data_IF_834435960684
#
_entry.id   IF_834435960684
#
_cell.length_a   1.000
_cell.length_b   1.000
_cell.length_c   1.000
_cell.angle_alpha   90.00
_cell.angle_beta   90.00
_cell.angle_gamma   90.00
#
_symmetry.space_group_name_H-M   'P 1'
#
loop_
_entity.id
_entity.type
_entity.pdbx_description
1 polymer ?
#
# COMPACT_ATOMS: atom_id res chain seq x y z
N UNK A 1 51.06 -4.42 -9.55
CA UNK A 1 50.19 -4.65 -8.04
C UNK A 1 50.41 -3.60 -7.37
N UNK A 2 48.86 -3.10 -7.07
CA UNK A 2 47.65 -3.81 -6.80
C UNK A 2 46.53 -2.79 -7.55
N UNK A 3 46.18 -3.29 -8.50
CA UNK A 3 44.50 -2.91 -9.17
C UNK A 3 43.89 -4.03 -9.15
N UNK A 4 42.67 -3.90 -8.53
CA UNK A 4 41.21 -4.98 -8.88
C UNK A 4 40.85 -5.29 -7.33
N UNK A 5 41.09 -4.63 -6.17
CA UNK A 5 40.46 -5.41 -4.86
C UNK A 5 39.43 -4.72 -4.23
N UNK A 6 38.64 -3.59 -4.52
CA UNK A 6 37.75 -3.10 -4.38
C UNK A 6 36.33 -3.63 -4.37
N UNK A 7 35.82 -4.47 -5.43
CA UNK A 7 34.88 -4.76 -6.28
C UNK A 7 34.06 -6.14 -5.91
N UNK A 8 34.61 -6.90 -5.28
CA UNK A 8 34.04 -7.76 -4.70
C UNK A 8 33.66 -8.72 -3.48
N UNK A 9 33.94 -7.36 -2.72
CA UNK A 9 33.65 -7.61 -0.97
C UNK A 9 31.89 -7.86 -1.01
N UNK A 10 30.90 -7.28 -1.94
CA UNK A 10 29.60 -6.54 -1.82
C UNK A 10 28.70 -7.67 -1.89
N UNK A 11 29.44 -9.08 -2.34
CA UNK A 11 28.31 -10.24 -3.11
C UNK A 11 27.97 -11.20 -2.53
N UNK A 12 28.48 -11.55 -0.90
CA UNK A 12 28.83 -12.50 -0.17
C UNK A 12 28.46 -12.83 1.41
N UNK A 13 27.61 -11.30 1.57
CA UNK A 13 26.38 -11.40 2.85
C UNK A 13 25.17 -10.98 2.47
N UNK A 14 24.53 -12.00 3.27
CA UNK A 14 22.97 -12.08 3.43
C UNK A 14 22.74 -11.18 4.33
N UNK A 15 22.43 -10.31 3.68
CA UNK A 15 22.07 -9.00 4.66
C UNK A 15 21.18 -7.66 4.09
N UNK A 16 20.13 -7.89 3.72
CA UNK A 16 19.52 -6.96 3.13
C UNK A 16 19.77 -5.54 3.46
N UNK A 17 20.34 -4.76 4.54
CA UNK A 17 20.90 -4.13 4.29
C UNK A 17 22.23 -3.00 3.91
N UNK A 18 22.58 -4.15 3.31
CA UNK A 18 23.91 -3.86 1.70
C UNK A 18 23.67 -3.85 0.60
N UNK A 19 21.86 -4.17 0.11
CA UNK A 19 21.41 -3.96 -1.17
C UNK A 19 20.94 -2.36 -1.36
N UNK A 20 20.41 -1.93 0.17
CA UNK A 20 19.74 -0.48 -0.01
C UNK A 20 20.53 0.37 0.32
N UNK A 21 21.80 0.05 1.01
CA UNK A 21 22.70 1.37 1.01
C UNK A 21 23.26 1.40 0.13
N UNK A 22 23.65 0.49 -1.63
CA UNK A 22 24.25 0.63 -2.90
C UNK A 22 23.17 1.52 -3.57
N UNK A 23 21.89 1.51 -3.45
CA UNK A 23 21.05 1.70 -4.17
C UNK A 23 20.86 3.31 -3.40
N UNK A 24 20.83 3.67 -1.94
CA UNK A 24 21.21 5.47 -1.67
C UNK A 24 22.01 5.64 -2.31
N UNK A 25 23.74 5.40 -2.16
CA UNK A 25 24.87 5.62 -2.95
C UNK A 25 24.79 6.08 -4.50
N UNK A 26 24.12 5.07 -4.92
CA UNK A 26 23.63 5.21 -6.21
C UNK A 26 22.46 6.06 -6.80
N UNK A 27 21.76 6.46 -6.03
CA UNK A 27 20.64 7.46 -5.91
C UNK A 27 21.62 8.59 -5.58
N UNK A 28 22.14 9.09 -5.06
CA UNK A 28 22.86 10.28 -4.57
C UNK A 28 24.16 10.79 -5.71
N UNK A 29 25.14 9.67 -6.33
CA UNK A 29 25.57 10.11 -7.47
C UNK A 29 25.07 10.07 -8.82
N UNK A 30 23.56 9.57 -8.97
CA UNK A 30 22.90 9.86 -10.25
C UNK A 30 22.74 11.39 -10.32
N UNK A 31 21.97 11.67 -9.04
CA UNK A 31 21.82 12.89 -8.27
C UNK A 31 22.93 13.97 -8.51
N UNK A 32 24.20 13.82 -8.48
CA UNK A 32 25.37 14.04 -9.03
C UNK A 32 25.79 14.63 -10.32
N UNK A 33 25.00 13.01 -10.75
CA UNK A 33 25.43 13.36 -12.41
C UNK A 33 24.11 14.01 -13.31
N UNK A 34 23.29 13.80 -13.20
CA UNK A 34 21.83 15.04 -13.61
C UNK A 34 22.90 16.46 -13.49
N UNK A 35 22.62 16.38 -12.43
CA UNK A 35 22.54 18.06 -11.99
C UNK A 35 23.89 18.35 -12.55
N UNK A 36 24.95 18.05 -12.55
CA UNK A 36 26.69 18.74 -12.99
C UNK A 36 27.08 19.32 -11.79
N UNK A 37 26.83 19.20 -10.57
CA UNK A 37 27.37 20.31 -9.68
C UNK A 37 27.92 19.20 -8.09
N UNK A 38 28.97 18.92 -7.90
CA UNK A 38 29.44 18.52 -7.16
C UNK A 38 29.21 19.34 -5.64
N UNK A 39 28.70 18.74 -4.53
CA UNK A 39 28.36 18.97 -3.61
C UNK A 39 29.65 19.72 -2.62
N UNK A 40 29.94 21.11 -2.83
CA UNK A 40 31.43 21.49 -2.33
C UNK A 40 30.98 22.76 -1.00
N UNK A 41 29.66 23.26 -1.17
CA UNK A 41 29.01 23.92 0.05
C UNK A 41 28.14 23.62 0.24
N UNK A 42 27.26 23.43 1.79
CA UNK A 42 25.89 23.32 1.46
C UNK A 42 25.35 24.50 2.06
N UNK A 43 24.98 25.75 1.11
CA UNK A 43 24.29 26.76 1.42
C UNK A 43 22.31 26.34 1.56
N UNK A 44 22.13 26.71 2.85
CA UNK A 44 21.11 26.59 3.59
C UNK A 44 19.54 26.48 2.27
N UNK A 45 19.49 27.54 0.77
CA UNK A 45 19.09 27.83 0.07
C UNK A 45 19.20 26.68 -0.69
N UNK A 46 20.21 25.56 -1.10
CA UNK A 46 20.23 25.12 -2.29
C UNK A 46 19.19 23.37 -1.25
N UNK A 47 19.67 23.34 -0.01
CA UNK A 47 18.96 21.93 0.75
C UNK A 47 17.06 22.39 0.33
N UNK A 48 16.73 23.46 0.73
CA UNK A 48 15.54 23.43 0.62
C UNK A 48 14.71 23.22 -0.90
N UNK A 49 15.73 23.60 -2.14
CA UNK A 49 15.58 23.23 -3.48
C UNK A 49 15.76 21.94 -3.67
N UNK A 50 17.13 20.99 -3.17
CA UNK A 50 17.00 19.25 -3.52
C UNK A 50 15.85 18.77 -2.68
N UNK A 51 14.75 19.28 -1.44
CA UNK A 51 13.93 18.49 -0.63
C UNK A 51 12.75 18.78 -1.25
N UNK A 52 13.01 19.81 -1.99
CA UNK A 52 11.50 20.01 -2.88
C UNK A 52 11.38 19.32 -4.19
N UNK A 53 12.55 19.60 -4.90
CA UNK A 53 12.70 18.35 -5.48
C UNK A 53 12.49 16.83 -5.31
N UNK A 54 13.41 16.63 -4.92
CA UNK A 54 12.96 14.80 -4.09
C UNK A 54 11.39 14.51 -3.40
N UNK A 55 11.08 15.46 -2.95
CA UNK A 55 9.27 15.32 -3.13
C UNK A 55 8.62 15.53 -4.40
N UNK A 56 8.84 16.18 -5.13
CA UNK A 56 8.25 16.30 -6.36
C UNK A 56 8.62 14.99 -7.16
N UNK A 57 9.75 14.39 -6.92
CA UNK A 57 9.82 13.05 -7.75
C UNK A 57 9.83 11.88 -7.28
N UNK A 58 9.18 12.05 -5.34
CA UNK A 58 8.64 10.51 -5.47
C UNK A 58 7.23 10.84 -5.38
N UNK A 59 6.52 11.69 -5.43
CA UNK A 59 5.46 11.76 -5.99
C UNK A 59 5.00 11.20 -7.09
N UNK A 60 5.95 12.03 -8.07
CA UNK A 60 5.00 11.70 -10.16
C UNK A 60 5.56 10.50 -10.33
N UNK A 61 6.55 9.76 -9.12
CA UNK A 61 6.72 8.22 -9.12
C UNK A 61 5.70 7.44 -8.87
N UNK A 62 5.27 7.86 -7.79
CA UNK A 62 3.77 7.46 -7.06
C UNK A 62 2.60 7.21 -7.65
N UNK A 63 2.65 8.60 -8.65
CA UNK A 63 1.83 8.56 -9.19
C UNK A 63 1.78 7.95 -10.69
N UNK A 64 2.90 7.45 -10.99
CA UNK A 64 3.00 6.64 -12.20
C UNK A 64 3.07 5.25 -11.92
N UNK A 65 3.11 4.77 -10.88
CA UNK A 65 2.91 3.23 -10.16
C UNK A 65 4.50 2.78 -10.37
N UNK A 66 5.29 3.26 -9.85
CA UNK A 66 6.63 3.27 -9.55
C UNK A 66 7.22 3.13 -8.31
N UNK A 67 6.26 1.99 -7.34
CA UNK A 67 6.32 2.24 -5.88
C UNK A 67 7.44 2.02 -5.45
N UNK A 68 8.10 1.41 -5.90
CA UNK A 68 9.31 0.93 -5.50
C UNK A 68 10.01 2.10 -5.09
N UNK A 69 10.63 2.87 -6.33
CA UNK A 69 11.43 4.08 -6.53
C UNK A 69 10.70 5.17 -5.96
N UNK A 70 9.26 5.37 -6.04
CA UNK A 70 8.58 6.54 -4.79
C UNK A 70 9.11 6.03 -3.63
N UNK A 71 9.23 4.97 -3.12
CA UNK A 71 9.52 4.45 -1.21
C UNK A 71 11.02 5.09 -1.30
N UNK A 72 11.86 4.37 -2.38
CA UNK A 72 13.13 4.80 -1.73
C UNK A 72 13.75 6.13 -2.29
N UNK A 73 12.71 7.20 -2.74
CA UNK A 73 12.94 8.63 -2.73
C UNK A 73 12.45 9.10 -1.16
N UNK A 74 11.46 8.50 -0.66
CA UNK A 74 10.65 8.79 0.32
C UNK A 74 12.04 8.51 1.56
N UNK A 75 12.86 7.20 1.33
CA UNK A 75 13.49 6.95 2.57
C UNK A 75 14.94 7.78 2.58
N UNK A 76 14.89 8.16 1.61
CA UNK A 76 16.19 9.46 1.03
C UNK A 76 15.84 10.21 1.68
N UNK A 77 14.60 11.13 1.64
CA UNK A 77 13.78 12.18 1.84
C UNK A 77 14.12 12.45 3.59
N UNK A 78 13.43 10.98 4.26
CA UNK A 78 13.51 11.03 5.83
C UNK A 78 14.97 10.81 6.44
N UNK A 79 15.54 10.35 5.67
CA UNK A 79 17.18 10.67 6.34
C UNK A 79 17.60 11.56 6.26
N UNK A 80 17.57 12.21 5.44
CA UNK A 80 18.28 13.66 5.36
C UNK A 80 17.73 14.93 5.79
N UNK A 81 16.00 14.60 6.05
CA UNK A 81 15.60 15.26 6.66
C UNK A 81 13.94 14.78 7.72
N UNK A 82 14.77 14.37 8.91
CA UNK A 82 13.60 13.79 10.03
C UNK A 82 12.65 14.48 10.01
N UNK A 83 12.39 15.89 9.94
CA UNK A 83 11.03 16.84 10.21
C UNK A 83 10.04 16.18 8.81
N UNK A 84 10.70 15.78 7.72
CA UNK A 84 9.83 14.94 6.97
C UNK A 84 8.63 14.28 7.17
N UNK A 85 9.12 13.38 8.41
CA UNK A 85 7.90 12.59 8.75
C UNK A 85 6.76 13.12 8.91
N UNK A 86 6.85 14.73 9.30
CA UNK A 86 5.73 15.62 9.75
C UNK A 86 5.21 16.13 8.75
N UNK A 87 6.00 15.86 7.50
CA UNK A 87 5.30 17.11 6.05
C UNK A 87 4.27 16.71 5.77
N UNK A 88 3.35 16.99 5.46
CA UNK A 88 1.44 16.95 5.05
C UNK A 88 2.06 16.62 3.67
N UNK A 89 2.95 16.65 2.30
CA UNK A 89 3.37 16.60 1.37
C UNK A 89 3.86 15.36 1.17
N UNK A 90 4.72 15.09 2.21
CA UNK A 90 5.23 13.43 2.04
C UNK A 90 4.69 12.19 2.77
N UNK A 91 3.31 12.43 3.50
CA UNK A 91 2.29 12.23 4.29
C UNK A 91 1.54 11.71 3.08
N UNK A 92 1.23 12.29 2.08
CA UNK A 92 0.33 12.32 0.67
C UNK A 92 1.05 11.52 -0.27
N UNK A 93 2.14 11.37 -0.47
CA UNK A 93 3.24 10.53 -0.88
C UNK A 93 3.23 9.09 -0.36
N UNK A 94 3.38 8.84 1.32
CA UNK A 94 3.04 7.63 1.39
C UNK A 94 2.08 7.43 1.46
N UNK A 95 0.75 7.75 1.42
CA UNK A 95 -0.53 7.09 1.22
C UNK A 95 -0.40 6.86 -0.19
N UNK A 96 -0.50 7.56 -0.87
CA UNK A 96 -0.49 6.79 -2.29
C UNK A 96 0.48 5.69 -3.08
N UNK A 97 1.71 5.68 -2.50
CA UNK A 97 2.58 4.39 -2.30
C UNK A 97 2.15 3.12 -1.65
N UNK A 98 1.31 3.41 -0.48
CA UNK A 98 0.30 2.47 0.34
C UNK A 98 -1.00 2.09 -0.30
N UNK A 99 -1.76 2.68 -1.06
CA UNK A 99 -2.57 2.38 -2.05
C UNK A 99 -2.15 1.53 -3.08
N UNK A 100 -1.12 2.23 -3.68
CA UNK A 100 -0.35 1.34 -4.94
C UNK A 100 -0.04 -0.22 -4.52
N UNK A 101 0.76 0.02 -3.49
CA UNK A 101 0.97 -1.81 -2.68
C UNK A 101 -0.06 -2.54 -2.56
N UNK A 102 -1.05 -1.67 -1.95
CA UNK A 102 -2.40 -2.98 -1.71
C UNK A 102 -3.18 -3.03 -3.29
N UNK A 103 -3.09 -2.36 -3.97
CA UNK A 103 -3.58 -2.73 -5.31
C UNK A 103 -2.49 -4.01 -6.12
N UNK A 104 -1.20 -3.37 -6.42
CA UNK A 104 -0.54 -5.08 -6.58
C UNK A 104 -0.54 -6.23 -5.73
N UNK A 105 -1.14 -5.78 -5.00
CA UNK A 105 -1.14 -7.13 -3.58
C UNK A 105 -2.21 -7.92 -3.89
N UNK A 106 -3.65 -7.16 -4.23
CA UNK A 106 -4.50 -7.63 -4.47
C UNK A 106 -4.72 -8.17 -6.14
N UNK A 107 -3.80 -7.77 -7.35
CA UNK A 107 -3.56 -8.61 -8.40
C UNK A 107 -2.82 -9.48 -8.36
N UNK A 108 -1.77 -9.53 -7.32
CA UNK A 108 -1.18 -10.55 -7.35
C UNK A 108 -1.41 -11.90 -6.81
N UNK A 109 -2.86 -11.68 -5.66
CA UNK A 109 -3.57 -12.67 -4.71
C UNK A 109 -4.82 -13.28 -5.94
N UNK A 110 -4.91 -12.48 -7.27
CA UNK A 110 -5.60 -13.38 -8.23
C UNK A 110 -5.31 -14.39 -8.62
N UNK A 111 -6.50 -15.09 -8.46
CA UNK A 111 -6.02 -16.61 -9.19
C UNK A 111 -6.51 -17.20 -10.60
N UNK A 112 -6.72 -17.68 -11.36
CA UNK A 112 -6.66 -17.89 -12.75
C UNK A 112 -8.48 -18.11 -12.71
N UNK A 113 -8.49 -17.21 -13.73
CA UNK A 113 -10.12 -16.98 -13.83
C UNK A 113 -10.39 -15.76 -13.33
N UNK A 114 -9.76 -15.23 -11.98
CA UNK A 114 -10.88 -14.11 -11.46
C UNK A 114 -10.11 -12.70 -12.23
N UNK A 115 -11.16 -11.53 -12.08
CA UNK A 115 -10.52 -10.52 -12.19
C UNK A 115 -10.69 -9.63 -11.71
N UNK A 116 -9.75 -8.80 -11.86
CA UNK A 116 -9.65 -7.16 -10.73
C UNK A 116 -9.76 -5.75 -11.67
N UNK A 117 -11.14 -5.57 -10.91
CA UNK A 117 -10.74 -4.14 -11.43
C UNK A 117 -10.40 -2.81 -10.31
N UNK A 118 -9.56 -2.19 -10.96
CA UNK A 118 -8.95 -1.29 -9.95
C UNK A 118 -9.60 -0.08 -10.60
N UNK A 119 -8.95 1.28 -9.08
CA UNK A 119 -9.74 2.37 -9.12
C UNK A 119 -9.08 3.28 -8.68
N UNK A 120 -7.93 3.44 -8.79
CA UNK A 120 -6.98 4.28 -8.32
C UNK A 120 -7.18 5.91 -7.52
N UNK A 121 -8.40 6.23 -8.45
CA UNK A 121 -9.07 7.76 -8.26
C UNK A 121 -10.43 7.66 -7.21
N UNK A 122 -10.28 6.23 -6.27
CA UNK A 122 -11.04 6.24 -5.70
C UNK A 122 -11.20 6.79 -3.84
N UNK A 123 -12.29 7.66 -4.23
CA UNK A 123 -13.08 8.54 -2.95
C UNK A 123 -12.70 7.56 -1.55
N UNK A 124 -13.21 8.63 -0.44
CA UNK A 124 -13.09 7.71 1.00
C UNK A 124 -13.97 6.81 0.74
N UNK A 125 -14.49 5.85 1.25
CA UNK A 125 -15.72 4.58 1.12
C UNK A 125 -15.80 4.39 0.21
N UNK A 126 -14.96 4.40 -1.32
CA UNK A 126 -14.96 3.44 -2.22
C UNK A 126 -13.98 2.40 -2.17
N UNK A 127 -13.80 1.53 -2.88
CA UNK A 127 -12.55 0.03 -2.73
C UNK A 127 -11.50 0.81 -3.95
N UNK A 128 -10.34 0.71 -3.61
CA UNK A 128 -9.36 0.77 -4.09
C UNK A 128 -9.38 -0.48 -5.55
N UNK A 129 -9.93 -1.68 -5.06
CA UNK A 129 -9.75 -2.34 -5.86
C UNK A 129 -11.08 -3.45 -5.53
N UNK A 130 -12.08 -3.70 -6.86
CA UNK A 130 -12.96 -4.86 -6.95
C UNK A 130 -12.22 -6.10 -7.56
N UNK A 131 -12.47 -7.33 -6.42
CA UNK A 131 -11.73 -8.76 -7.11
C UNK A 131 -13.50 -9.40 -7.04
N UNK A 132 -13.46 -9.98 -8.62
CA UNK A 132 -14.31 -10.53 -9.42
C UNK A 132 -14.12 -12.14 -9.13
N UNK A 133 -14.73 -12.83 -8.09
CA UNK A 133 -14.40 -14.41 -8.72
C UNK A 133 -15.10 -14.50 -9.36
N UNK A 134 -14.71 -16.06 -9.91
CA UNK A 134 -15.50 -17.09 -10.73
C UNK A 134 -15.95 -18.05 -10.28
N UNK A 135 -16.94 -18.96 -10.86
CA UNK A 135 -17.79 -18.96 -11.80
C UNK A 135 -18.93 -18.01 -11.26
N UNK A 136 -19.05 -17.68 -9.71
CA UNK A 136 -19.88 -17.25 -9.49
C UNK A 136 -20.50 -15.50 -8.88
N UNK A 137 -19.83 -14.51 -9.85
CA UNK A 137 -19.63 -13.32 -9.87
C UNK A 137 -19.16 -12.74 -8.63
N UNK A 138 -18.99 -13.50 -7.54
CA UNK A 138 -18.95 -12.99 -5.93
C UNK A 138 -17.92 -11.89 -6.05
N UNK A 139 -18.02 -10.68 -5.85
CA UNK A 139 -17.18 -9.12 -5.88
C UNK A 139 -17.11 -8.77 -4.46
N UNK A 140 -15.54 -8.69 -4.29
CA UNK A 140 -14.71 -8.07 -3.15
C UNK A 140 -14.34 -7.32 -3.08
N UNK A 141 -14.84 -6.38 -2.53
CA UNK A 141 -14.49 -4.73 -2.40
C UNK A 141 -13.07 -4.57 -1.09
N UNK A 142 -11.65 -3.89 -2.01
CA UNK A 142 -10.66 -3.88 -1.10
C UNK A 142 -10.15 -2.65 -0.62
N UNK A 143 -9.92 -2.21 0.65
CA UNK A 143 -10.18 -0.73 0.87
C UNK A 143 -8.62 -0.54 1.42
N UNK A 144 -7.73 0.68 0.99
CA UNK A 144 -6.84 0.93 2.45
C UNK A 144 -7.20 1.28 3.41
N UNK A 145 -7.15 1.17 4.21
CA UNK A 145 -7.20 1.81 6.08
C UNK A 145 -5.87 2.73 6.37
N UNK A 146 -5.96 4.20 6.01
CA UNK A 146 -4.49 4.85 6.73
C UNK A 146 -5.49 6.23 7.05
N UNK A 147 -4.44 6.62 8.12
CA UNK A 147 -4.93 8.04 8.81
C UNK A 147 -4.54 9.10 8.55
N UNK A 148 -5.38 9.88 8.28
CA UNK A 148 -5.09 11.35 7.33
C UNK A 148 -4.09 11.99 7.79
N UNK A 149 -3.64 12.02 9.19
CA UNK A 149 -2.73 12.27 10.02
C UNK A 149 -1.98 11.46 10.96
N UNK A 150 -0.35 12.61 11.79
CA UNK A 150 0.33 11.27 12.30
C UNK A 150 -0.37 10.67 13.50
N UNK A 151 -1.81 11.17 14.10
CA UNK A 151 -2.67 10.65 15.06
C UNK A 151 -2.93 9.26 14.85
N UNK A 152 -3.04 8.59 13.73
CA UNK A 152 -3.40 7.53 13.23
C UNK A 152 -5.15 7.02 13.54
N UNK A 153 -5.80 8.20 13.61
CA UNK A 153 -7.34 8.57 13.85
C UNK A 153 -8.17 8.72 13.00
N UNK A 154 -9.34 8.73 12.73
CA UNK A 154 -10.53 9.35 11.96
C UNK A 154 -11.46 9.67 12.58
N UNK A 155 -11.49 11.01 12.19
CA UNK A 155 -13.19 11.64 12.72
C UNK A 155 -14.58 11.02 12.83
N UNK A 156 -15.27 10.84 13.97
CA UNK A 156 -16.54 10.04 13.80
C UNK A 156 -17.44 10.62 12.26
N UNK A 157 -17.37 11.73 11.85
CA UNK A 157 -17.79 11.90 10.55
C UNK A 157 -17.46 11.32 9.73
N UNK A 158 -15.92 11.25 9.31
CA UNK A 158 -14.92 10.35 8.18
C UNK A 158 -15.91 9.09 8.46
N UNK A 159 -15.66 8.28 9.44
CA UNK A 159 -16.30 7.39 9.87
C UNK A 159 -17.67 6.44 9.14
N UNK A 160 -18.68 7.60 9.31
CA UNK A 160 -19.58 7.61 9.12
C UNK A 160 -19.95 7.61 7.70
N UNK A 161 -19.85 8.92 7.18
CA UNK A 161 -19.25 8.90 5.97
C UNK A 161 -18.73 7.73 5.06
N UNK A 162 -18.26 7.20 5.72
CA UNK A 162 -16.93 5.75 5.04
C UNK A 162 -18.49 5.03 5.15
N UNK A 163 -19.03 4.42 6.20
CA UNK A 163 -19.84 3.17 6.18
C UNK A 163 -20.90 3.53 5.12
N UNK A 164 -21.82 4.99 5.35
CA UNK A 164 -22.64 5.35 4.20
C UNK A 164 -22.32 5.13 2.75
N UNK A 165 -20.85 5.70 2.16
CA UNK A 165 -20.41 4.98 1.15
C UNK A 165 -20.23 3.50 0.56
N UNK A 166 -19.72 2.61 1.70
CA UNK A 166 -19.32 1.58 1.41
C UNK A 166 -20.62 0.95 1.09
N UNK A 167 -21.32 1.06 1.43
CA UNK A 167 -22.56 0.01 1.34
C UNK A 167 -23.53 0.90 0.31
N UNK A 168 -23.55 1.70 -0.71
CA UNK A 168 -23.60 1.99 -2.11
C UNK A 168 -23.18 0.99 -2.88
N UNK A 169 -21.72 0.75 -2.28
CA UNK A 169 -21.23 -0.20 -3.43
C UNK A 169 -21.35 -1.94 -2.99
N UNK A 170 -21.88 -2.11 -4.51
CA UNK A 170 -22.43 -3.43 -4.98
C UNK A 170 -21.35 -4.88 -4.69
N UNK A 171 -20.61 -5.24 -3.73
CA UNK A 171 -19.84 -5.71 -2.94
C UNK A 171 -20.58 -7.27 -2.13
N UNK A 172 -19.90 -8.01 -2.12
CA UNK A 172 -20.29 -8.89 -1.62
C UNK A 172 -19.62 -9.27 0.31
N UNK A 173 -18.44 -8.70 -0.47
CA UNK A 173 -17.36 -8.29 1.00
C UNK A 173 -16.85 -7.40 1.04
N UNK A 174 -16.45 -7.35 2.62
CA UNK A 174 -15.67 -6.26 1.74
C UNK A 174 -13.95 -6.62 2.88
N UNK A 175 -12.86 -5.96 2.42
CA UNK A 175 -11.53 -6.10 3.00
C UNK A 175 -10.97 -4.63 3.52
N UNK A 176 -10.15 -4.61 4.48
CA UNK A 176 -9.45 -3.93 4.65
C UNK A 176 -8.22 -3.91 4.70
N UNK A 177 -6.96 -3.24 3.86
CA UNK A 177 -5.61 -3.49 4.37
C UNK A 177 -5.25 -2.40 5.03
N UNK A 178 -4.74 -2.36 6.57
CA UNK A 178 -4.23 -1.69 7.41
C UNK A 178 -3.01 -0.87 7.24
N UNK A 179 -2.98 0.24 7.25
CA UNK A 179 -1.64 0.80 7.30
C UNK A 179 -1.09 1.48 8.49
N UNK A 180 -1.92 2.31 8.66
CA UNK A 180 -1.42 3.12 9.82
C UNK A 180 -2.86 3.48 10.78
N UNK A 181 -3.94 2.94 10.60
CA UNK A 181 -4.97 3.35 11.07
C UNK A 181 -5.09 2.90 12.11
N UNK A 182 -5.55 3.27 13.45
CA UNK A 182 -5.56 2.57 15.07
C UNK A 182 -6.49 1.50 15.06
N UNK A 183 -6.42 0.53 15.77
CA UNK A 183 -7.04 -0.67 15.58
C UNK A 183 -8.50 -0.46 16.40
N UNK A 184 -8.54 0.32 17.00
CA UNK A 184 -10.35 1.06 17.48
C UNK A 184 -10.90 1.19 16.38
N UNK A 185 -10.22 2.12 15.59
CA UNK A 185 -10.61 2.96 14.46
C UNK A 185 -10.86 2.14 13.71
N UNK A 186 -9.94 1.16 13.39
CA UNK A 186 -10.27 0.21 11.89
C UNK A 186 -11.86 -0.54 12.54
N UNK A 187 -11.60 -1.17 13.67
CA UNK A 187 -12.32 -2.26 14.58
C UNK A 187 -13.75 -1.59 13.80
N UNK A 188 -14.32 -0.13 14.73
CA UNK A 188 -15.65 0.40 14.53
C UNK A 188 -15.76 0.80 12.98
N UNK A 189 -14.91 1.02 12.03
CA UNK A 189 -15.39 1.03 10.67
C UNK A 189 -15.60 -0.44 10.43
N UNK A 190 -15.30 -1.65 10.42
CA UNK A 190 -15.99 -2.80 10.34
C UNK A 190 -16.70 -3.31 10.31
N UNK A 191 -16.69 -2.85 11.88
CA UNK A 191 -18.47 -3.22 12.88
C UNK A 191 -19.77 -2.45 12.73
N UNK A 192 -19.03 -1.34 12.19
CA UNK A 192 -20.24 -0.24 11.42
C UNK A 192 -20.50 -0.82 10.02
N UNK A 193 -19.50 -1.43 8.99
CA UNK A 193 -19.82 -1.46 7.61
C UNK A 193 -20.69 -3.13 7.77
N UNK A 194 -20.32 -3.73 8.77
CA UNK A 194 -20.63 -5.45 8.52
C UNK A 194 -22.17 -5.28 9.41
N UNK A 195 -22.17 -4.35 10.51
CA UNK A 195 -23.78 -4.23 11.02
C UNK A 195 -24.74 -3.54 9.60
N UNK A 196 -24.44 -2.73 9.02
CA UNK A 196 -25.59 -2.03 8.19
C UNK A 196 -25.70 -2.27 6.78
N UNK A 197 -24.16 -3.33 6.66
CA UNK A 197 -24.78 -3.53 4.71
C UNK A 197 -25.05 -5.53 4.93
N UNK A 198 -24.91 -6.06 6.43
CA UNK A 198 -24.76 -7.59 6.86
C UNK A 198 -23.97 -8.19 5.80
N UNK A 199 -22.88 -7.34 5.37
CA UNK A 199 -21.38 -8.20 4.67
C UNK A 199 -20.71 -8.76 5.40
N UNK A 200 -19.89 -9.73 5.12
CA UNK A 200 -18.54 -10.19 5.61
C UNK A 200 -17.74 -9.18 5.31
N UNK A 201 -16.88 -8.92 6.41
CA UNK A 201 -15.72 -7.81 6.42
C UNK A 201 -14.76 -8.47 7.08
N UNK A 202 -13.31 -8.45 6.88
CA UNK A 202 -11.79 -9.00 6.70
C UNK A 202 -10.64 -8.01 6.78
N UNK A 203 -10.15 -8.08 7.62
CA UNK A 203 -8.85 -6.96 7.83
C UNK A 203 -7.85 -7.81 8.14
N UNK A 204 -6.73 -6.91 7.41
CA UNK A 204 -5.13 -7.52 7.07
C UNK A 204 -4.53 -6.42 7.85
N UNK A 205 -3.57 -6.39 8.16
CA UNK A 205 -2.89 -5.55 8.99
C UNK A 205 -1.60 -5.53 8.47
N UNK A 206 -0.88 -4.96 7.89
CA UNK A 206 0.47 -4.56 7.37
C UNK A 206 1.59 -4.41 8.33
N UNK A 207 2.46 -4.76 8.87
CA UNK A 207 3.25 -3.89 9.74
C UNK A 207 4.41 -3.57 9.15
N UNK A 208 4.81 -3.89 8.06
CA UNK A 208 5.86 -3.33 7.46
C UNK A 208 5.08 -2.58 6.12
N UNK A 209 5.64 -1.69 5.61
CA UNK A 209 5.57 -0.81 4.64
C UNK A 209 6.39 -1.39 3.38
N UNK A 210 7.09 -2.15 3.78
CA UNK A 210 8.31 -2.30 2.51
C UNK A 210 8.26 -4.15 2.02
N UNK A 211 7.08 -4.64 2.64
CA UNK A 211 6.73 -5.67 2.25
C UNK A 211 5.22 -6.11 2.19
N UNK A 212 4.34 -6.16 1.09
CA UNK A 212 3.02 -6.77 1.33
C UNK A 212 2.77 -8.03 1.74
N UNK A 213 2.09 -8.27 2.74
CA UNK A 213 1.39 -9.36 3.12
C UNK A 213 0.77 -9.79 2.28
N UNK A 214 0.45 -11.39 1.84
CA UNK A 214 0.17 -11.86 0.78
C UNK A 214 -1.51 -12.01 1.22
N UNK A 215 -2.65 -11.46 0.35
CA UNK A 215 -3.97 -11.39 0.65
C UNK A 215 -4.63 -12.38 0.56
N UNK A 216 -4.09 -13.22 -0.36
CA UNK A 216 -5.12 -14.76 -1.08
C UNK A 216 -5.47 -14.86 0.09
N UNK A 217 -5.15 -15.47 1.53
CA UNK A 217 -5.40 -16.18 2.44
C UNK A 217 -6.53 -15.62 3.52
N UNK A 218 -6.85 -14.22 2.82
CA UNK A 218 -7.94 -13.57 3.65
C UNK A 218 -9.10 -13.26 2.24
N UNK A 219 -8.74 -12.98 1.13
CA UNK A 219 -10.04 -12.99 0.07
C UNK A 219 -10.27 -14.62 0.61
N UNK A 220 -9.92 -15.94 0.17
CA UNK A 220 -10.31 -16.80 0.50
C UNK A 220 -11.27 -17.29 1.32
N UNK A 221 -11.10 -16.99 2.56
CA UNK A 221 -11.77 -16.65 4.22
C UNK A 221 -13.06 -15.84 3.49
N UNK A 222 -12.99 -14.84 3.18
CA UNK A 222 -14.05 -14.21 2.95
C UNK A 222 -14.82 -14.87 2.15
N UNK A 223 -14.45 -15.17 0.34
CA UNK A 223 -15.23 -15.81 -0.14
C UNK A 223 -16.19 -17.46 0.25
N UNK A 224 -14.89 -17.85 1.20
CA UNK A 224 -15.85 -18.62 2.27
C UNK A 224 -16.68 -18.25 3.37
N UNK A 225 -16.73 -17.12 3.42
CA UNK A 225 -17.88 -16.93 4.38
C UNK A 225 -19.22 -16.23 3.70
N UNK A 226 -19.06 -15.59 2.42
CA UNK A 226 -19.89 -15.60 1.55
C UNK A 226 -20.32 -16.38 0.63
N UNK A 227 -19.76 -17.26 0.24
CA UNK A 227 -20.61 -19.29 -0.17
C UNK A 227 -21.17 -19.39 0.95
N UNK A 228 -20.91 -19.36 2.22
CA UNK A 228 -21.50 -19.86 3.55
C UNK A 228 -20.60 -21.68 2.99
N UNK A 229 -21.22 -22.47 4.31
CA UNK A 229 -21.15 -23.63 4.52
C UNK A 229 -21.34 -24.55 2.62
N UNK A 230 -20.65 -24.64 2.09
CA UNK A 230 -21.09 -25.89 0.68
C UNK A 230 -22.16 -26.42 1.02
N UNK A 231 -23.64 -26.49 1.19
CA UNK A 231 -24.27 -27.55 1.22
C UNK A 231 -23.70 -28.81 0.04
N UNK A 232 -22.61 -29.53 0.45
CA UNK A 232 -22.64 -31.02 0.04
C UNK A 232 -23.88 -31.16 -0.75
N UNK A 233 -24.48 -30.61 -1.97
CA UNK A 233 -25.74 -31.29 -3.06
C UNK A 233 -25.68 -32.65 -2.14
N UNK A 234 -26.48 -33.12 -1.30
CA UNK A 234 -27.21 -35.12 -0.97
C UNK A 234 -26.82 -35.28 -2.33
N UNK A 235 -26.02 -36.01 -2.71
CA UNK A 235 -26.41 -36.87 -4.43
C UNK A 235 -26.96 -37.80 -3.49
N UNK A 236 -28.43 -37.79 -3.42
CA UNK A 236 -29.22 -39.00 -3.13
C UNK A 236 -28.57 -39.93 -4.38
N UNK A 237 -28.08 -41.29 -3.85
CA UNK A 237 -28.01 -42.06 -4.84
C UNK A 237 -29.35 -42.88 -5.14
N UNK A 238 -29.52 -42.56 -6.58
CA UNK A 238 -30.70 -43.54 -7.12
C UNK A 238 -32.04 -42.95 -7.05
N UNK A 239 -32.62 -42.62 -7.79
CA UNK A 239 -33.79 -43.13 -8.83
C UNK A 239 -33.56 -43.24 -10.05
#
# INVERSE_FOLDING_TARGET
>A
MFAGAGVVAVFVSENQAGSVTLVVIGALFLLMAVSGRTIESVRIGDWEFTMSELRRQAAEQAHSGLTDQAQALLNVLKRLDPAADRDPAVHAVEITVFENRVLDAVETARAEGEQVERHPDSGLGEPLAVLVAQPDGVRIGTFAAYAPDDSGHISATSSDSFVRRAREVDCAAYLFVNGTLHQDDLARLAEGIQRDSGRPVGVETWTSTTQPAPLRPAIDGLLARVRGPQDERVTIPGQ
#
